data_IF_332957894979
#
_entry.id   IF_332957894979
#
_cell.length_a   1.000
_cell.length_b   1.000
_cell.length_c   1.000
_cell.angle_alpha   90.00
_cell.angle_beta   90.00
_cell.angle_gamma   90.00
#
_symmetry.space_group_name_H-M   'P 1'
#
loop_
_entity.id
_entity.type
_entity.pdbx_description
1 polymer ?
#
# COMPACT_ATOMS: atom_id res chain seq x y z
N UNK A 1 -18.49 -17.02 -8.84
CA UNK A 1 -18.76 -15.65 -9.41
C UNK A 1 -18.79 -15.16 -8.23
N UNK A 2 -19.36 -15.51 -7.22
CA UNK A 2 -20.04 -14.51 -6.00
C UNK A 2 -18.17 -14.58 -5.27
N UNK A 3 -17.35 -15.27 -5.43
CA UNK A 3 -15.90 -15.45 -4.90
C UNK A 3 -15.01 -14.58 -5.39
N UNK A 4 -15.36 -14.19 -7.03
CA UNK A 4 -14.56 -13.16 -7.73
C UNK A 4 -14.98 -11.83 -7.12
N UNK A 5 -16.47 -11.67 -7.30
CA UNK A 5 -16.88 -10.41 -6.67
C UNK A 5 -16.19 -10.22 -5.64
N UNK A 6 -16.19 -10.84 -4.42
CA UNK A 6 -15.98 -10.45 -3.09
C UNK A 6 -14.47 -10.39 -3.08
N UNK A 7 -13.64 -10.79 -3.91
CA UNK A 7 -12.38 -10.27 -4.05
C UNK A 7 -11.90 -8.97 -4.82
N UNK A 8 -12.45 -8.48 -5.93
CA UNK A 8 -12.75 -7.49 -6.60
C UNK A 8 -13.42 -6.69 -5.50
N UNK A 9 -14.46 -6.53 -4.72
CA UNK A 9 -14.61 -5.77 -3.65
C UNK A 9 -13.37 -5.58 -2.55
N UNK A 10 -13.33 -6.37 -2.29
CA UNK A 10 -12.42 -6.59 -1.31
C UNK A 10 -10.99 -5.40 -1.53
N UNK A 11 -10.38 -5.95 -3.10
CA UNK A 11 -9.46 -4.87 -3.41
C UNK A 11 -9.79 -3.20 -3.50
N UNK A 12 -11.48 -3.03 -3.91
CA UNK A 12 -11.93 -2.15 -4.55
C UNK A 12 -11.78 -1.13 -3.01
N UNK A 13 -12.52 -1.78 -2.06
CA UNK A 13 -12.41 -1.01 -0.65
C UNK A 13 -10.70 -0.92 -0.01
N UNK A 14 -10.30 -1.34 -0.27
CA UNK A 14 -8.82 -1.11 0.03
C UNK A 14 -8.10 -0.15 -0.86
N UNK A 15 -8.55 0.55 -1.87
CA UNK A 15 -8.19 1.61 -2.54
C UNK A 15 -8.75 2.92 -2.38
N UNK A 16 -10.09 2.63 -1.70
CA UNK A 16 -10.99 3.66 -1.25
C UNK A 16 -10.04 3.91 0.17
N UNK A 17 -9.85 3.05 0.82
CA UNK A 17 -9.58 3.89 2.27
C UNK A 17 -7.84 4.51 2.25
N UNK A 18 -7.01 3.91 1.17
CA UNK A 18 -6.23 4.51 0.98
C UNK A 18 -6.53 6.05 0.58
N UNK A 19 -7.84 5.75 -0.86
CA UNK A 19 -7.92 7.35 -1.40
C UNK A 19 -7.97 8.02 0.03
N UNK A 20 -8.83 7.51 0.74
CA UNK A 20 -9.34 8.66 1.70
C UNK A 20 -8.69 9.11 2.71
N UNK A 21 -6.94 8.41 3.06
CA UNK A 21 -6.24 8.12 3.72
C UNK A 21 -5.01 9.76 2.85
N UNK A 22 -5.17 9.37 1.52
CA UNK A 22 -4.52 10.33 0.82
C UNK A 22 -4.81 11.74 1.14
N UNK A 23 -6.82 11.89 0.79
CA UNK A 23 -7.07 12.99 0.65
C UNK A 23 -7.41 13.82 2.63
N UNK A 24 -7.12 12.77 3.19
CA UNK A 24 -6.88 13.26 4.56
C UNK A 24 -5.61 13.87 4.55
N UNK A 25 -4.48 13.35 4.45
CA UNK A 25 -3.12 13.56 4.49
C UNK A 25 -3.03 15.38 3.76
N UNK A 26 -3.74 15.33 2.53
CA UNK A 26 -3.19 16.20 1.84
C UNK A 26 -4.21 17.29 2.28
N UNK A 27 -4.91 17.72 3.25
CA UNK A 27 -5.96 18.27 3.57
C UNK A 27 -5.09 18.72 5.64
N UNK A 28 -4.21 17.91 5.79
CA UNK A 28 -3.87 18.56 7.13
C UNK A 28 -2.95 19.29 7.01
N UNK A 29 -2.81 20.12 8.27
CA UNK A 29 -2.21 21.64 8.36
C UNK A 29 -0.86 21.22 8.63
N UNK A 30 0.16 19.87 9.11
CA UNK A 30 1.31 20.24 8.38
C UNK A 30 1.23 18.89 8.45
N UNK A 31 2.94 18.30 7.48
CA UNK A 31 3.23 17.12 7.53
C UNK A 31 3.49 16.09 8.70
N UNK A 32 3.53 16.35 9.94
CA UNK A 32 3.13 15.19 10.87
C UNK A 32 2.04 14.75 11.24
N UNK A 33 1.06 15.72 11.09
CA UNK A 33 -0.65 15.40 11.08
C UNK A 33 -1.05 14.56 9.96
N UNK A 34 -0.20 14.72 8.69
CA UNK A 34 -0.72 14.14 7.28
C UNK A 34 -0.42 12.84 7.72
N UNK A 35 1.24 12.46 8.33
CA UNK A 35 1.10 11.55 7.92
C UNK A 35 0.87 10.42 8.92
N UNK A 36 0.23 11.13 10.25
CA UNK A 36 -0.30 10.48 11.15
C UNK A 36 -2.11 10.02 10.94
N UNK A 37 -2.52 10.84 9.90
CA UNK A 37 -4.07 10.38 9.36
C UNK A 37 -3.64 9.26 8.73
N UNK A 38 -3.02 9.47 7.75
CA UNK A 38 -2.85 8.95 6.58
C UNK A 38 -2.45 7.44 7.00
N UNK A 39 -2.20 7.31 8.05
CA UNK A 39 -1.98 6.03 9.05
C UNK A 39 -3.09 5.19 9.18
N UNK A 40 -4.15 5.86 9.35
CA UNK A 40 -5.59 5.28 9.53
C UNK A 40 -6.19 4.16 8.15
N UNK A 41 -5.93 4.74 7.02
CA UNK A 41 -5.98 3.99 5.92
C UNK A 41 -5.64 2.74 5.86
N UNK A 42 -4.85 2.33 6.09
CA UNK A 42 -3.97 1.06 6.62
C UNK A 42 -4.43 0.16 7.58
N UNK A 43 -5.09 0.98 8.63
CA UNK A 43 -5.53 0.63 9.48
C UNK A 43 -6.98 -0.40 9.46
N UNK A 44 -7.78 0.55 8.39
CA UNK A 44 -8.86 -0.02 7.87
C UNK A 44 -8.98 -0.73 7.10
N UNK A 45 -7.88 -0.97 6.37
CA UNK A 45 -7.49 -2.08 5.26
C UNK A 45 -7.59 -3.11 5.84
N UNK A 46 -6.49 -3.04 7.57
CA UNK A 46 -6.27 -4.92 8.20
C UNK A 46 -7.93 -4.66 8.85
N UNK A 47 -8.51 -3.82 9.71
CA UNK A 47 -9.53 -4.34 10.63
C UNK A 47 -10.89 -4.73 9.72
N UNK A 48 -11.23 -4.30 8.51
CA UNK A 48 -12.37 -4.49 7.32
C UNK A 48 -11.46 -6.22 6.87
N UNK A 49 -10.43 -6.07 6.67
CA UNK A 49 -9.90 -7.60 5.57
C UNK A 49 -10.01 -6.85 4.68
N UNK A 50 -9.70 -6.05 3.84
CA UNK A 50 -9.72 -5.36 2.67
C UNK A 50 -8.47 -6.05 1.70
N UNK A 51 -8.28 -5.56 0.60
CA UNK A 51 -7.38 -6.37 0.01
C UNK A 51 -6.14 -5.32 -0.78
N UNK A 52 -5.31 -5.24 0.36
CA UNK A 52 -4.73 -4.18 -0.26
C UNK A 52 -2.97 -4.54 -1.22
N UNK A 53 -2.97 -4.52 -2.13
CA UNK A 53 -1.81 -5.08 -3.72
C UNK A 53 -0.20 -5.28 -2.73
N UNK A 54 -0.04 -3.99 -2.09
CA UNK A 54 1.09 -3.90 -1.44
C UNK A 54 1.65 -4.37 -0.02
N UNK A 55 0.53 -4.54 0.99
CA UNK A 55 0.38 -5.43 1.66
C UNK A 55 0.33 -7.13 1.43
N UNK A 56 0.15 -7.53 0.41
CA UNK A 56 0.05 -8.94 -0.14
C UNK A 56 1.31 -9.42 -1.19
N UNK A 57 2.13 -8.67 -1.63
CA UNK A 57 2.53 -8.90 -2.91
C UNK A 57 3.69 -9.56 -2.63
N UNK A 58 4.73 -9.29 -1.56
CA UNK A 58 5.50 -10.04 -1.28
C UNK A 58 5.07 -11.50 -0.75
N UNK A 59 3.76 -11.81 -0.30
CA UNK A 59 3.15 -13.20 -0.27
C UNK A 59 2.89 -13.87 -1.35
N UNK A 60 2.68 -12.90 -1.96
CA UNK A 60 2.04 -13.62 -3.78
C UNK A 60 3.38 -13.93 -4.77
N UNK A 61 4.07 -13.01 -4.13
CA UNK A 61 5.53 -13.80 -5.02
C UNK A 61 6.49 -15.13 -4.74
N UNK A 62 6.50 -15.32 -3.17
CA UNK A 62 7.36 -15.89 -2.36
C UNK A 62 6.27 -17.24 -1.81
N UNK A 63 5.16 -17.52 -1.84
CA UNK A 63 4.52 -17.88 -1.03
C UNK A 63 3.24 -18.99 -1.73
N UNK A 64 2.89 -18.05 -2.51
CA UNK A 64 1.26 -18.43 -3.92
C UNK A 64 1.76 -18.94 -4.74
N UNK A 65 0.48 -19.60 -5.15
CA UNK A 65 0.75 -20.12 -6.42
C UNK A 65 0.90 -19.18 -7.45
N UNK A 66 1.33 -18.85 -8.71
CA UNK A 66 1.17 -18.21 -9.69
C UNK A 66 0.16 -17.60 -9.93
N UNK A 67 -0.69 -18.25 -10.23
CA UNK A 67 -2.89 -17.73 -10.76
C UNK A 67 -2.86 -17.32 -9.21
N UNK A 68 -2.38 -16.91 -8.28
CA UNK A 68 -2.57 -16.04 -7.50
C UNK A 68 -1.32 -14.23 -7.54
N UNK A 69 -0.14 -14.57 -8.21
CA UNK A 69 -0.22 -13.45 -8.58
C UNK A 69 -0.31 -12.89 -9.66
N UNK A 70 -0.89 -13.62 -10.59
CA UNK A 70 -1.72 -13.14 -12.13
C UNK A 70 -2.54 -12.14 -11.86
N UNK A 71 -3.37 -13.23 -10.10
CA UNK A 71 -5.07 -12.16 -9.59
C UNK A 71 -4.24 -10.68 -9.08
N UNK A 72 -3.30 -10.96 -8.62
CA UNK A 72 -2.70 -9.85 -7.72
C UNK A 72 -2.57 -8.91 -8.70
N UNK A 73 -1.47 -9.00 -9.69
CA UNK A 73 -1.58 -7.73 -10.61
C UNK A 73 -2.83 -7.64 -11.67
N UNK A 74 -3.60 -8.71 -11.80
CA UNK A 74 -4.62 -8.38 -13.29
C UNK A 74 -5.73 -7.75 -12.56
N UNK A 75 -6.11 -7.98 -11.26
CA UNK A 75 -7.40 -7.99 -10.71
C UNK A 75 -7.60 -6.51 -9.47
N UNK A 76 -6.21 -7.01 -8.53
CA UNK A 76 -5.93 -6.52 -7.30
C UNK A 76 -5.51 -5.47 -7.29
N UNK A 77 -4.54 -4.93 -7.83
CA UNK A 77 -3.38 -3.74 -8.07
C UNK A 77 -4.57 -2.71 -9.32
N UNK A 78 -4.91 -3.09 -10.27
CA UNK A 78 -6.23 -2.51 -10.51
C UNK A 78 -7.52 -1.58 -9.91
N UNK A 79 -7.90 -2.52 -9.51
CA UNK A 79 -8.74 -2.06 -8.48
C UNK A 79 -8.71 -0.98 -7.28
N UNK A 80 -7.10 -1.81 -6.33
CA UNK A 80 -6.63 -0.45 -5.58
C UNK A 80 -6.45 0.66 -6.58
N UNK A 81 -6.00 0.46 -7.23
CA UNK A 81 -5.82 1.89 -8.24
C UNK A 81 -7.18 2.88 -8.81
N UNK A 82 -8.49 2.02 -8.84
CA UNK A 82 -9.55 2.56 -9.42
C UNK A 82 -9.82 3.13 -8.13
N UNK A 83 -10.15 2.57 -6.91
CA UNK A 83 -10.61 3.19 -5.62
C UNK A 83 -9.96 4.45 -5.58
N UNK A 84 -8.68 4.10 -5.18
CA UNK A 84 -8.05 5.47 -4.75
C UNK A 84 -8.25 6.54 -5.47
N UNK A 85 -7.70 6.14 -7.20
CA UNK A 85 -8.33 7.46 -7.65
C UNK A 85 -9.67 7.77 -7.60
N UNK A 86 -10.82 6.94 -7.81
CA UNK A 86 -12.16 7.46 -7.63
C UNK A 86 -12.65 8.40 -6.56
N UNK A 87 -11.42 8.62 -5.29
CA UNK A 87 -12.01 8.93 -4.03
C UNK A 87 -11.52 9.84 -4.32
N UNK A 88 -9.81 10.54 -4.44
CA UNK A 88 -9.56 11.20 -5.18
C UNK A 88 -10.28 12.20 -6.17
N UNK A 89 -10.76 12.12 -6.75
CA UNK A 89 -11.53 12.65 -7.68
C UNK A 89 -12.73 13.36 -7.80
N UNK A 90 -13.22 12.28 -6.60
CA UNK A 90 -14.90 12.77 -5.77
C UNK A 90 -14.24 13.86 -4.80
N UNK A 91 -13.27 14.15 -4.21
CA UNK A 91 -13.18 14.94 -3.11
C UNK A 91 -12.77 16.63 -3.54
N UNK A 92 -12.34 16.18 -5.02
CA UNK A 92 -12.37 17.98 -5.14
C UNK A 92 -10.87 18.48 -4.83
N UNK A 93 -9.75 18.02 -4.22
CA UNK A 93 -8.74 18.34 -3.49
C UNK A 93 -7.96 18.11 -4.64
N UNK A 94 -6.92 19.23 -4.89
CA UNK A 94 -5.59 19.22 -5.92
C UNK A 94 -4.80 18.53 -5.02
N UNK A 95 -3.84 17.68 -5.56
CA UNK A 95 -2.64 17.02 -5.03
C UNK A 95 -1.40 17.15 -5.85
N UNK A 96 -0.57 17.82 -4.77
CA UNK A 96 0.79 18.26 -5.04
C UNK A 96 1.47 17.16 -6.02
N UNK A 97 1.87 17.53 -7.07
CA UNK A 97 2.82 16.16 -7.71
C UNK A 97 3.90 15.72 -6.51
N UNK A 98 4.24 14.39 -6.74
CA UNK A 98 5.52 13.84 -5.91
C UNK A 98 6.97 14.59 -6.40
N UNK A 99 7.02 15.27 -5.48
CA UNK A 99 8.53 15.88 -5.44
C UNK A 99 9.93 15.11 -6.10
N UNK A 100 9.97 14.46 -5.71
CA UNK A 100 11.00 13.01 -5.68
C UNK A 100 10.79 12.05 -6.05
N UNK A 101 10.51 11.10 -7.62
CA UNK A 101 10.75 9.61 -7.57
C UNK A 101 11.72 9.24 -7.32
N UNK A 102 12.08 8.17 -6.15
CA UNK A 102 13.13 7.42 -6.18
C UNK A 102 13.00 6.22 -6.12
N UNK A 103 13.35 5.08 -6.42
CA UNK A 103 13.43 3.21 -6.63
C UNK A 103 13.42 3.09 -4.73
N UNK A 104 14.25 3.60 -4.27
CA UNK A 104 15.00 3.21 -2.79
C UNK A 104 14.28 3.76 -1.84
N UNK A 105 13.36 4.89 -2.14
CA UNK A 105 12.03 5.19 -1.59
C UNK A 105 11.29 4.60 -1.46
N UNK A 106 10.63 4.33 -2.49
CA UNK A 106 9.71 3.36 -2.78
C UNK A 106 10.09 1.75 -2.29
N UNK A 107 11.32 1.22 -2.27
CA UNK A 107 10.64 0.16 -1.55
C UNK A 107 11.70 0.28 -0.12
N UNK A 108 11.56 1.27 0.73
CA UNK A 108 11.34 1.54 1.73
C UNK A 108 9.63 1.13 2.47
N UNK A 109 9.16 2.08 1.03
CA UNK A 109 7.56 2.26 1.21
C UNK A 109 7.29 0.80 1.60
N UNK A 110 7.73 0.03 0.52
CA UNK A 110 6.92 -1.99 0.32
C UNK A 110 7.68 -2.65 1.61
N UNK A 111 8.34 -2.12 1.88
CA UNK A 111 8.99 -2.86 3.40
C UNK A 111 8.44 -2.16 4.65
N UNK A 112 7.75 -1.12 4.70
CA UNK A 112 6.95 -0.70 5.76
C UNK A 112 5.61 -1.02 5.91
N UNK A 113 5.00 -1.43 4.33
CA UNK A 113 3.80 -1.35 4.33
C UNK A 113 3.28 -3.17 4.86
N UNK A 114 4.17 -3.77 4.33
CA UNK A 114 4.18 -5.43 5.05
C UNK A 114 5.22 -5.66 6.33
N UNK A 115 5.41 -4.37 7.21
CA UNK A 115 5.71 -4.72 8.76
C UNK A 115 4.45 -4.05 9.31
N UNK A 116 3.77 -3.20 8.60
CA UNK A 116 2.46 -2.56 8.91
C UNK A 116 1.48 -3.99 9.33
N UNK A 117 1.15 -4.60 7.99
CA UNK A 117 0.41 -5.71 7.68
C UNK A 117 0.73 -6.75 8.82
N UNK A 118 2.03 -6.95 8.79
CA UNK A 118 2.17 -8.02 9.60
C UNK A 118 2.40 -7.82 11.42
N UNK A 119 2.20 -6.72 11.81
CA UNK A 119 2.29 -6.17 13.09
C UNK A 119 0.60 -6.68 13.36
N UNK A 120 1.12 -7.38 15.05
CA UNK A 120 0.07 -7.85 15.66
C UNK A 120 -0.88 -6.56 16.39
N UNK A 121 0.16 -5.13 16.14
CA UNK A 121 -0.73 -4.48 17.36
C UNK A 121 -0.96 -3.34 15.71
N UNK A 122 -1.93 -2.27 16.24
CA UNK A 122 -2.39 -1.46 15.58
C UNK A 122 -1.49 -0.31 15.80
N UNK A 123 -0.59 0.01 17.18
CA UNK A 123 0.31 0.92 16.94
C UNK A 123 1.55 0.66 16.29
N UNK A 124 1.48 -0.23 16.31
CA UNK A 124 3.13 -0.73 14.54
C UNK A 124 2.65 -1.34 14.05
N UNK A 125 1.72 -0.94 13.62
CA UNK A 125 1.27 -0.57 11.61
C UNK A 125 0.72 0.77 11.77
N UNK A 126 0.32 1.63 12.71
CA UNK A 126 0.43 3.25 12.77
C UNK A 126 2.12 3.56 12.61
N UNK A 127 3.01 3.37 13.45
CA UNK A 127 3.99 3.70 13.20
C UNK A 127 5.40 3.34 11.89
N UNK A 128 5.06 1.89 11.05
CA UNK A 128 5.27 2.15 10.12
C UNK A 128 4.87 3.29 8.86
N UNK A 129 3.88 2.89 9.02
CA UNK A 129 3.41 3.83 8.13
C UNK A 129 4.06 5.29 8.30
N UNK A 130 3.42 5.74 8.91
CA UNK A 130 4.18 7.28 9.64
C UNK A 130 5.45 7.43 9.35
N UNK A 131 6.03 6.43 9.15
CA UNK A 131 7.18 6.26 9.19
C UNK A 131 7.81 6.86 7.56
N UNK A 132 7.19 5.64 6.58
CA UNK A 132 7.32 6.34 5.06
C UNK A 132 6.61 7.28 4.79
N UNK A 133 5.76 7.73 5.20
CA UNK A 133 4.56 8.90 5.03
C UNK A 133 5.49 10.20 5.40
N UNK A 134 5.84 10.24 6.65
CA UNK A 134 6.96 11.64 6.75
C UNK A 134 8.36 11.59 6.07
N UNK A 135 8.77 11.06 6.14
CA UNK A 135 9.76 11.00 4.95
C UNK A 135 9.68 10.63 3.53
N UNK A 136 8.42 11.24 2.99
CA UNK A 136 8.09 11.65 1.72
C UNK A 136 8.20 10.34 0.91
N UNK A 137 8.27 8.74 1.38
CA UNK A 137 8.51 7.24 0.57
C UNK A 137 7.01 7.61 -0.21
N UNK A 138 7.15 6.94 -1.78
CA UNK A 138 5.95 7.12 -2.33
C UNK A 138 5.63 5.71 -2.23
N UNK A 139 3.76 5.91 -2.01
CA UNK A 139 3.29 4.31 -2.63
C UNK A 139 2.51 4.51 -3.28
N UNK A 140 2.72 3.50 -4.16
CA UNK A 140 2.36 3.22 -5.65
C UNK A 140 1.01 3.51 -5.85
N UNK A 141 -0.07 2.89 -4.83
CA UNK A 141 -1.55 3.34 -4.74
C UNK A 141 -1.98 4.69 -4.43
N UNK A 142 -1.14 5.51 -3.72
CA UNK A 142 -1.39 6.23 -3.30
C UNK A 142 -1.09 7.78 -3.90
N UNK A 143 0.09 7.11 -4.84
CA UNK A 143 0.52 8.30 -5.57
C UNK A 143 -0.39 8.61 -7.27
N UNK A 144 -1.40 7.41 -7.39
CA UNK A 144 -2.34 7.49 -8.79
C UNK A 144 -2.68 9.03 -8.95
N UNK A 145 -2.47 9.44 -10.16
CA UNK A 145 -2.72 10.91 -10.79
C UNK A 145 -1.91 12.08 -10.08
N UNK A 146 -0.71 11.64 -9.33
CA UNK A 146 0.79 12.40 -8.61
C UNK A 146 1.72 12.27 -9.34
N UNK A 147 2.19 11.46 -10.16
CA UNK A 147 2.84 11.00 -10.99
C UNK A 147 2.83 11.09 -12.74
N UNK A 148 3.73 10.93 -13.29
CA UNK A 148 3.62 10.21 -14.59
C UNK A 148 3.66 8.91 -15.02
N UNK A 149 3.31 7.78 -16.07
CA UNK A 149 3.25 6.29 -16.17
C UNK A 149 4.76 5.98 -15.94
N UNK A 150 6.02 6.22 -16.34
CA UNK A 150 7.12 5.59 -16.17
C UNK A 150 7.36 5.79 -14.78
N UNK A 151 7.23 7.34 -14.06
CA UNK A 151 7.82 7.43 -12.54
C UNK A 151 6.63 6.64 -11.79
N UNK A 152 5.31 6.65 -12.08
CA UNK A 152 4.52 5.28 -11.53
C UNK A 152 5.26 3.87 -11.20
N UNK A 153 5.58 3.50 -12.53
CA UNK A 153 6.45 1.80 -12.69
C UNK A 153 7.57 1.84 -11.81
N UNK A 154 8.12 3.03 -11.70
CA UNK A 154 9.25 3.07 -10.81
C UNK A 154 8.93 2.69 -9.23
N UNK A 155 8.03 3.62 -8.79
CA UNK A 155 7.48 3.42 -7.15
C UNK A 155 7.09 1.90 -7.22
N UNK A 156 6.33 1.93 -8.05
CA UNK A 156 5.42 0.41 -7.89
C UNK A 156 6.43 -0.85 -7.68
N UNK A 157 7.51 -0.59 -9.25
CA UNK A 157 8.80 -1.70 -8.65
C UNK A 157 9.06 -1.67 -7.66
N UNK A 158 9.81 -0.49 -7.03
CA UNK A 158 10.37 -0.24 -5.79
C UNK A 158 9.15 -0.90 -4.52
N UNK A 159 8.29 -0.50 -4.49
CA UNK A 159 7.15 -0.95 -3.61
C UNK A 159 6.97 -2.47 -3.66
N UNK A 160 7.47 -2.94 -4.55
CA UNK A 160 7.22 -4.71 -4.88
C UNK A 160 8.53 -5.20 -3.98
N UNK A 161 9.67 -5.21 -4.87
CA UNK A 161 11.18 -5.23 -4.34
C UNK A 161 10.88 -5.30 -2.72
N UNK A 162 10.71 -4.14 -2.40
CA UNK A 162 10.98 -3.84 -0.97
C UNK A 162 9.68 -4.99 -0.01
N UNK A 163 8.18 -4.90 -0.54
CA UNK A 163 7.68 -6.24 0.08
C UNK A 163 8.23 -7.50 0.11
N UNK A 164 8.76 -7.95 -1.27
CA UNK A 164 9.67 -9.22 -1.41
C UNK A 164 10.40 -9.41 -0.34
N UNK A 165 11.37 -8.76 -0.25
CA UNK A 165 12.71 -8.40 0.45
C UNK A 165 12.15 -8.66 2.11
N UNK A 166 11.19 -7.79 2.41
CA UNK A 166 10.72 -7.71 3.73
C UNK A 166 10.04 -9.31 4.14
N UNK A 167 9.05 -9.56 3.09
CA UNK A 167 8.65 -11.13 3.47
C UNK A 167 9.42 -12.16 3.55
N UNK A 168 10.60 -12.25 2.78
CA UNK A 168 11.59 -13.44 3.09
C UNK A 168 12.38 -13.06 3.98
N UNK A 169 12.52 -11.85 4.61
CA UNK A 169 13.08 -12.11 5.94
C UNK A 169 12.52 -12.18 7.13
N UNK A 170 10.86 -12.25 7.39
CA UNK A 170 10.01 -12.19 7.91
C UNK A 170 10.03 -14.01 7.60
N UNK A 171 9.69 -14.36 6.31
CA UNK A 171 10.24 -15.79 6.15
C UNK A 171 11.27 -16.67 7.21
N UNK A 172 11.83 -16.28 6.98
CA UNK A 172 13.38 -17.18 7.30
C UNK A 172 13.56 -16.89 8.50
N UNK A 173 12.84 -15.73 9.54
CA UNK A 173 12.75 -15.99 10.67
C UNK A 173 11.80 -16.71 11.56
N UNK A 174 10.55 -17.19 10.73
CA UNK A 174 9.73 -18.24 10.89
C UNK A 174 10.57 -19.40 11.13
N UNK A 175 11.11 -19.81 9.88
CA UNK A 175 11.61 -20.98 9.79
C UNK A 175 12.85 -21.49 11.42
N UNK A 176 13.37 -20.55 11.18
CA UNK A 176 14.52 -20.24 12.51
C UNK A 176 13.49 -20.94 13.88
N UNK A 177 12.25 -20.38 14.09
CA UNK A 177 12.09 -20.64 15.26
C UNK A 177 10.98 -21.80 15.79
N UNK A 178 10.89 -22.36 14.66
CA UNK A 178 10.51 -23.57 14.37
C UNK A 178 11.08 -24.88 14.52
N UNK A 179 12.55 -24.77 14.26
CA UNK A 179 13.33 -25.49 13.94
C UNK A 179 14.30 -25.46 15.99
#
# INVERSE_FOLDING_TARGET
MLDLLNRIGKALLAGIFIGCASCANASAPDKTVGALVFSFGIILVMLIGADLFTGKVGKLVLKEPFTELIFGMGIMLPFNLFGCWLVKELSGIEFAPVAQVSFLKAMITGIMVICAVNSKQLLGAVAAVFFFVIIGCPHCIACIGQVGLEDWCVVALGNIVGAVAMEGLLWLKSEKNSS
#
